data_IF_963310175707
#
_entry.id   IF_963310175707
#
_cell.length_a   1.000
_cell.length_b   1.000
_cell.length_c   1.000
_cell.angle_alpha   90.00
_cell.angle_beta   90.00
_cell.angle_gamma   90.00
#
_symmetry.space_group_name_H-M   'P 1'
#
loop_
_entity.id
_entity.type
_entity.pdbx_description
1 polymer ?
#
# COMPACT_ATOMS: atom_id res chain seq x y z
N UNK A 1 -7.65 -32.82 22.19
CA UNK A 1 -8.57 -32.74 23.94
C UNK A 1 -8.29 -31.08 23.82
N UNK A 2 -9.64 -30.99 24.62
CA UNK A 2 -9.99 -29.42 24.79
C UNK A 2 -8.94 -28.38 25.32
N UNK A 3 -9.28 -26.89 25.28
CA UNK A 3 -9.74 -26.67 26.43
C UNK A 3 -10.48 -24.85 25.57
N UNK A 4 -11.55 -25.21 26.19
CA UNK A 4 -12.62 -23.80 25.49
C UNK A 4 -12.21 -23.11 27.10
N UNK A 5 -12.69 -22.02 26.74
CA UNK A 5 -13.19 -20.70 27.92
C UNK A 5 -14.23 -19.79 27.39
N UNK A 6 -15.02 -19.76 28.41
CA UNK A 6 -16.48 -19.27 28.04
C UNK A 6 -16.72 -17.98 29.50
N UNK A 7 -17.04 -16.97 28.85
CA UNK A 7 -18.35 -16.22 29.49
C UNK A 7 -17.76 -14.95 30.95
N UNK A 8 -18.21 -13.99 30.82
CA UNK A 8 -19.25 -13.39 31.43
C UNK A 8 -19.12 -11.64 31.26
N UNK A 9 -21.06 -11.30 31.30
CA UNK A 9 -21.54 -10.17 31.40
C UNK A 9 -21.52 -9.84 32.66
N UNK A 10 -22.14 -8.30 33.20
CA UNK A 10 -23.27 -7.80 33.92
C UNK A 10 -22.35 -6.81 35.26
N UNK A 11 -22.53 -5.47 35.36
CA UNK A 11 -23.40 -5.33 36.26
C UNK A 11 -23.46 -3.38 35.81
N UNK A 12 -24.64 -2.99 36.47
CA UNK A 12 -24.94 -1.29 36.88
C UNK A 12 -24.22 -0.29 37.73
N UNK A 13 -24.12 0.52 37.29
CA UNK A 13 -24.67 2.48 38.04
C UNK A 13 -24.13 3.39 38.95
N UNK A 14 -23.56 4.06 38.81
CA UNK A 14 -23.48 5.02 39.92
C UNK A 14 -23.97 6.58 38.86
N UNK A 15 -24.52 7.38 39.63
CA UNK A 15 -25.47 8.29 39.23
C UNK A 15 -24.57 9.89 38.96
N UNK A 16 -25.32 10.60 37.93
CA UNK A 16 -24.52 12.15 37.51
C UNK A 16 -24.20 13.10 39.11
N UNK A 17 -23.03 13.24 38.57
CA UNK A 17 -22.35 14.89 39.79
C UNK A 17 -22.06 15.67 37.96
N UNK A 18 -23.10 17.05 38.15
CA UNK A 18 -22.68 17.99 37.63
C UNK A 18 -21.39 18.47 38.18
N UNK A 19 -20.37 18.87 37.02
CA UNK A 19 -19.85 19.71 37.83
C UNK A 19 -19.53 20.34 35.71
N UNK A 20 -20.24 21.80 35.71
CA UNK A 20 -19.88 22.63 34.27
C UNK A 20 -18.71 23.16 34.52
N UNK A 21 -17.89 22.52 33.55
CA UNK A 21 -16.68 22.68 33.20
C UNK A 21 -17.09 23.82 31.72
N UNK A 22 -16.57 25.36 32.11
CA UNK A 22 -16.96 26.37 31.19
C UNK A 22 -15.44 25.70 30.58
N UNK A 23 -15.78 24.79 29.60
CA UNK A 23 -14.81 24.91 28.21
C UNK A 23 -14.63 26.31 27.95
N UNK A 24 -13.34 26.88 28.26
CA UNK A 24 -12.84 27.90 27.13
C UNK A 24 -12.63 26.65 25.96
N UNK A 25 -12.87 27.78 24.90
CA UNK A 25 -13.25 26.97 23.71
C UNK A 25 -11.19 27.13 23.40
N UNK A 26 -10.74 25.78 23.31
CA UNK A 26 -9.88 25.74 22.80
C UNK A 26 -9.64 25.79 21.26
N UNK A 27 -9.06 27.02 20.67
CA UNK A 27 -8.38 27.15 20.02
C UNK A 27 -7.72 25.82 18.82
N UNK A 28 -8.95 24.83 18.76
CA UNK A 28 -8.53 23.77 17.80
C UNK A 28 -7.23 24.43 16.77
N UNK A 29 -6.40 23.43 17.53
CA UNK A 29 -5.14 24.14 16.44
C UNK A 29 -6.13 23.30 15.22
N UNK A 30 -5.72 23.86 13.88
CA UNK A 30 -6.22 23.62 12.65
C UNK A 30 -5.54 21.95 11.72
N UNK A 31 -6.10 21.86 11.75
CA UNK A 31 -5.69 19.83 11.58
C UNK A 31 -5.09 19.99 10.44
N UNK A 32 -3.82 19.93 10.75
CA UNK A 32 -2.71 19.72 9.49
C UNK A 32 -3.27 18.80 8.14
N UNK A 33 -3.26 19.58 6.71
CA UNK A 33 -3.95 19.10 6.08
C UNK A 33 -2.90 19.02 4.89
N UNK A 34 -2.67 18.04 3.91
CA UNK A 34 -1.01 18.48 2.75
C UNK A 34 -2.05 17.52 1.56
N UNK A 35 -1.60 17.95 0.72
CA UNK A 35 -1.71 17.46 -0.95
C UNK A 35 -1.96 15.90 -0.98
N UNK A 36 -2.87 15.55 -1.20
CA UNK A 36 -2.15 13.63 -1.69
C UNK A 36 -2.06 13.81 -3.24
N UNK A 37 -3.24 13.69 -3.70
CA UNK A 37 -3.37 13.33 -4.98
C UNK A 37 -2.18 13.49 -5.78
N UNK A 38 -1.54 15.10 -5.85
CA UNK A 38 -0.32 15.41 -6.45
C UNK A 38 0.99 14.81 -5.46
N UNK A 39 1.19 14.55 -4.63
CA UNK A 39 2.40 14.00 -3.67
C UNK A 39 2.27 12.79 -4.16
N UNK A 40 1.33 11.24 -4.54
CA UNK A 40 1.06 10.07 -5.07
C UNK A 40 1.37 9.99 -6.28
N UNK A 41 1.10 11.42 -7.35
CA UNK A 41 1.25 11.31 -8.85
C UNK A 41 2.38 11.58 -8.92
N UNK A 42 2.99 12.76 -8.26
CA UNK A 42 4.43 12.78 -8.44
C UNK A 42 5.48 12.30 -8.24
N UNK A 43 5.71 10.94 -7.22
CA UNK A 43 5.98 10.17 -6.80
C UNK A 43 5.38 8.74 -7.57
N UNK A 44 4.90 8.67 -8.30
CA UNK A 44 4.72 7.58 -9.46
C UNK A 44 5.10 8.30 -10.99
N UNK A 45 5.83 9.05 -10.66
CA UNK A 45 6.59 10.28 -12.13
C UNK A 45 7.99 9.72 -11.66
N UNK A 46 8.37 9.25 -10.68
CA UNK A 46 9.42 9.46 -10.38
C UNK A 46 10.38 8.19 -10.50
N UNK A 47 11.83 8.17 -11.63
CA UNK A 47 12.12 7.04 -11.34
C UNK A 47 13.37 7.10 -10.84
N UNK A 48 14.81 6.13 -10.85
CA UNK A 48 15.72 5.71 -10.19
C UNK A 48 15.90 4.30 -9.27
N UNK A 49 16.50 3.83 -9.00
CA UNK A 49 17.19 2.99 -7.48
C UNK A 49 17.23 3.29 -6.24
N UNK A 50 16.67 2.83 -5.33
CA UNK A 50 16.74 3.03 -4.01
C UNK A 50 16.81 1.58 -3.30
N UNK A 51 18.00 2.00 -2.29
CA UNK A 51 18.16 1.19 -1.26
C UNK A 51 17.25 0.43 -0.50
N UNK A 52 17.20 -0.71 -0.13
CA UNK A 52 16.70 -1.27 1.05
C UNK A 52 16.87 -2.33 1.72
N UNK A 53 16.54 -1.84 3.38
CA UNK A 53 17.27 -3.58 3.98
C UNK A 53 15.17 -4.42 4.21
N UNK A 54 15.37 -5.39 4.17
CA UNK A 54 14.25 -6.37 4.28
C UNK A 54 14.44 -7.23 5.93
N UNK A 55 13.24 -7.65 6.89
CA UNK A 55 13.17 -9.05 7.31
C UNK A 55 12.21 -9.40 7.13
N UNK A 56 11.82 -10.50 7.28
CA UNK A 56 10.83 -11.82 7.79
C UNK A 56 10.77 -12.93 7.50
N UNK A 57 9.60 -13.88 7.60
CA UNK A 57 9.83 -15.43 7.03
C UNK A 57 9.47 -15.33 5.86
N UNK A 58 10.64 -16.21 5.24
CA UNK A 58 10.43 -17.15 3.93
C UNK A 58 10.39 -18.16 4.22
N UNK A 59 9.61 -19.40 3.69
CA UNK A 59 9.36 -20.59 3.63
C UNK A 59 9.56 -21.00 5.50
N UNK A 60 8.94 -20.32 6.25
CA UNK A 60 9.02 -20.42 7.83
C UNK A 60 10.39 -20.34 8.33
N UNK A 61 11.52 -19.81 7.53
CA UNK A 61 12.49 -19.34 8.21
C UNK A 61 12.44 -17.48 8.22
N UNK A 62 12.79 -17.34 9.18
CA UNK A 62 13.22 -16.09 9.59
C UNK A 62 14.51 -15.45 8.99
N UNK A 63 14.72 -14.30 8.45
CA UNK A 63 15.96 -13.96 7.92
C UNK A 63 16.10 -12.03 7.91
N UNK A 64 17.27 -11.74 7.42
CA UNK A 64 17.00 -10.06 7.48
C UNK A 64 18.21 -9.81 5.86
N UNK A 65 17.89 -8.88 5.68
CA UNK A 65 19.17 -8.62 4.29
C UNK A 65 18.68 -7.17 4.00
N UNK A 66 19.31 -7.05 2.35
CA UNK A 66 19.26 -5.93 1.67
C UNK A 66 18.94 -6.02 0.18
N UNK A 67 18.78 -4.76 -0.54
CA UNK A 67 17.99 -4.97 -2.03
C UNK A 67 17.54 -3.80 -2.34
N UNK A 68 17.69 -3.70 -3.75
CA UNK A 68 16.56 -2.10 -4.36
C UNK A 68 15.28 -2.07 -4.48
N UNK A 69 14.57 -1.65 -5.01
CA UNK A 69 13.77 -1.15 -5.51
C UNK A 69 14.37 -0.01 -6.64
N UNK A 70 14.05 -0.54 -8.02
CA UNK A 70 14.09 -0.18 -9.14
C UNK A 70 13.39 0.55 -10.17
N UNK A 71 12.76 1.65 -10.22
CA UNK A 71 12.04 2.21 -11.32
C UNK A 71 12.63 2.99 -12.23
N UNK A 72 11.89 2.34 -13.96
CA UNK A 72 12.22 2.88 -14.69
C UNK A 72 11.63 4.44 -15.12
N UNK A 73 12.18 5.41 -15.82
CA UNK A 73 11.55 6.16 -16.65
C UNK A 73 9.97 5.77 -17.48
N UNK A 74 8.84 6.43 -17.44
CA UNK A 74 7.83 6.07 -17.94
C UNK A 74 8.00 6.01 -19.57
N UNK A 75 7.70 5.03 -20.17
CA UNK A 75 7.48 5.01 -21.64
C UNK A 75 6.04 5.20 -22.14
N UNK A 76 6.14 5.68 -23.44
CA UNK A 76 4.91 5.68 -24.19
C UNK A 76 4.22 4.74 -24.65
N UNK A 77 3.07 4.06 -24.67
CA UNK A 77 2.61 2.69 -25.00
C UNK A 77 0.86 3.05 -25.39
N UNK A 78 0.66 1.64 -26.24
CA UNK A 78 -0.76 1.18 -25.55
C UNK A 78 -1.33 0.11 -24.63
N UNK A 79 -2.15 0.57 -23.66
CA UNK A 79 -2.86 -0.61 -23.03
C UNK A 79 -4.34 -0.48 -23.20
N UNK A 80 -4.80 -1.63 -23.42
CA UNK A 80 -6.54 -2.01 -23.80
C UNK A 80 -6.89 -1.20 -24.93
N UNK A 81 -6.24 -0.83 -25.77
CA UNK A 81 -6.10 0.02 -27.02
C UNK A 81 -6.16 1.89 -26.66
N UNK A 82 -5.97 1.64 -25.56
CA UNK A 82 -5.89 3.30 -24.55
C UNK A 82 -4.05 3.93 -24.81
N UNK A 83 -4.13 5.16 -25.16
CA UNK A 83 -2.50 5.62 -25.22
C UNK A 83 -2.35 5.58 -23.73
N UNK A 84 -1.04 4.84 -23.10
CA UNK A 84 -0.99 4.63 -21.48
C UNK A 84 0.88 5.34 -21.50
N UNK A 85 1.27 5.34 -20.19
CA UNK A 85 2.74 5.40 -19.94
C UNK A 85 2.81 4.16 -19.04
N UNK A 86 3.64 3.43 -19.92
CA UNK A 86 4.61 2.22 -19.05
C UNK A 86 5.73 2.35 -18.11
N UNK A 87 5.54 1.55 -16.89
CA UNK A 87 6.63 2.33 -15.68
C UNK A 87 6.86 0.76 -15.74
N UNK A 88 8.22 0.38 -15.98
CA UNK A 88 9.19 -0.84 -15.26
C UNK A 88 9.56 -0.48 -13.91
N UNK A 89 8.84 -1.62 -12.97
CA UNK A 89 9.58 -1.73 -11.55
C UNK A 89 10.20 -3.13 -10.86
N UNK A 90 11.36 -3.16 -10.62
CA UNK A 90 12.08 -4.34 -10.04
C UNK A 90 12.40 -4.00 -9.11
N UNK A 91 12.04 -5.03 -8.14
CA UNK A 91 12.16 -4.76 -6.80
C UNK A 91 13.56 -6.17 -6.27
N UNK A 92 14.20 -6.43 -5.86
CA UNK A 92 15.42 -7.00 -5.61
C UNK A 92 15.81 -7.37 -4.31
N UNK A 93 15.64 -8.71 -3.39
CA UNK A 93 15.79 -8.38 -1.79
C UNK A 93 16.63 -9.81 -1.82
N UNK A 94 17.31 -9.38 -1.21
CA UNK A 94 18.33 -10.76 -0.64
C UNK A 94 18.26 -10.98 1.10
N UNK A 95 17.87 -12.22 1.14
CA UNK A 95 17.73 -12.14 2.51
C UNK A 95 18.53 -13.33 2.92
N UNK A 96 19.31 -13.18 4.33
CA UNK A 96 20.15 -14.37 4.42
C UNK A 96 19.25 -14.90 5.83
N UNK A 97 18.94 -15.94 6.11
CA UNK A 97 18.05 -17.05 6.61
C UNK A 97 19.40 -18.16 7.54
N UNK A 98 18.72 -18.97 8.57
CA UNK A 98 19.61 -20.51 8.98
C UNK A 98 20.22 -21.12 7.77
N UNK A 99 19.35 -20.82 6.84
CA UNK A 99 19.31 -22.08 5.90
C UNK A 99 20.17 -21.79 4.64
N UNK A 100 20.79 -20.87 4.61
CA UNK A 100 21.79 -20.04 3.93
C UNK A 100 21.16 -18.64 2.95
N UNK A 101 21.38 -18.13 1.97
CA UNK A 101 20.80 -17.09 1.20
C UNK A 101 20.05 -17.20 0.31
N UNK A 102 18.90 -16.39 0.06
CA UNK A 102 17.76 -16.33 -0.23
C UNK A 102 17.51 -15.20 -1.20
N UNK A 103 17.56 -15.29 -2.93
CA UNK A 103 17.10 -13.53 -3.24
C UNK A 103 15.93 -13.84 -3.94
N UNK A 104 14.89 -13.22 -3.95
CA UNK A 104 13.69 -12.89 -4.23
C UNK A 104 14.21 -11.30 -5.57
N UNK A 105 13.42 -12.06 -6.71
CA UNK A 105 12.89 -11.10 -7.31
C UNK A 105 11.93 -10.70 -7.60
N UNK A 106 11.16 -9.65 -7.79
CA UNK A 106 9.60 -9.48 -8.91
C UNK A 106 9.83 -8.22 -9.66
N UNK A 107 9.07 -8.70 -11.26
CA UNK A 107 9.00 -7.41 -11.99
C UNK A 107 7.72 -7.19 -12.02
N UNK A 108 7.27 -6.00 -12.17
CA UNK A 108 6.22 -5.39 -12.84
C UNK A 108 6.31 -4.07 -13.89
N UNK A 109 5.44 -4.42 -14.51
CA UNK A 109 4.81 -3.16 -15.42
C UNK A 109 3.73 -2.77 -15.15
N UNK A 110 3.77 -1.26 -14.79
CA UNK A 110 2.34 -0.85 -14.23
C UNK A 110 2.06 0.57 -15.36
N UNK A 111 0.99 0.50 -15.71
CA UNK A 111 0.28 1.19 -16.94
C UNK A 111 -0.60 2.26 -15.98
N UNK A 112 -0.04 4.02 -16.57
CA UNK A 112 -0.89 5.00 -16.27
C UNK A 112 -1.17 5.78 -17.18
N UNK A 113 -2.40 6.75 -16.86
CA UNK A 113 -3.23 7.51 -17.71
C UNK A 113 -1.83 8.69 -17.97
N UNK A 114 -1.67 10.20 -18.32
CA UNK A 114 -1.01 10.89 -18.82
C UNK A 114 -0.45 11.50 -17.25
N UNK A 115 -0.99 11.60 -16.44
CA UNK A 115 -1.34 12.60 -15.30
C UNK A 115 -0.86 11.50 -13.92
N UNK A 116 -0.95 10.05 -14.24
CA UNK A 116 -0.50 9.31 -12.74
C UNK A 116 -1.63 9.49 -12.02
N UNK A 117 -2.82 9.24 -11.85
CA UNK A 117 -3.79 9.63 -10.76
C UNK A 117 -4.21 8.04 -10.31
N UNK A 118 -4.35 6.98 -11.59
CA UNK A 118 -4.64 5.65 -11.02
C UNK A 118 -3.72 5.03 -11.84
N UNK A 119 -3.56 3.63 -12.13
CA UNK A 119 -3.10 2.74 -12.63
C UNK A 119 -3.73 2.12 -13.43
N UNK A 120 -3.85 2.50 -15.37
CA UNK A 120 -5.07 1.50 -15.93
C UNK A 120 -4.89 0.23 -16.17
N UNK A 121 -4.04 -0.69 -15.53
CA UNK A 121 -3.37 -1.64 -15.27
C UNK A 121 -1.76 -2.27 -14.91
N UNK A 122 -2.09 -3.29 -14.74
CA UNK A 122 -0.42 -3.86 -14.67
C UNK A 122 -0.20 -5.21 -14.76
N UNK A 123 0.94 -5.64 -15.31
CA UNK A 123 1.45 -7.07 -15.60
C UNK A 123 2.68 -7.14 -14.67
N UNK A 124 2.43 -8.43 -13.84
CA UNK A 124 3.26 -8.76 -12.60
C UNK A 124 3.70 -10.57 -12.63
N UNK A 125 5.16 -10.91 -13.20
CA UNK A 125 5.30 -12.00 -12.87
C UNK A 125 4.00 -13.00 -13.85
N UNK A 126 4.17 -12.84 -14.99
CA UNK A 126 3.14 -13.04 -15.79
C UNK A 126 1.52 -12.68 -16.15
N UNK A 127 0.81 -12.76 -14.79
CA UNK A 127 -0.15 -12.07 -14.52
C UNK A 127 -1.03 -10.70 -14.97
N UNK A 128 -1.79 -10.27 -15.65
CA UNK A 128 -2.42 -9.76 -16.53
C UNK A 128 -3.54 -8.82 -15.64
N UNK A 129 -3.56 -7.41 -15.14
CA UNK A 129 -4.69 -6.99 -14.68
C UNK A 129 -5.21 -5.72 -14.98
N UNK A 130 -6.22 -5.46 -15.12
CA UNK A 130 -7.14 -4.48 -15.71
C UNK A 130 -8.02 -3.86 -14.82
N UNK A 131 -7.86 -2.44 -14.70
CA UNK A 131 -8.54 -1.50 -13.54
C UNK A 131 -10.05 -1.24 -13.97
N UNK A 132 -10.51 -2.00 -13.12
CA UNK A 132 -12.37 -1.70 -13.36
C UNK A 132 -12.66 -0.85 -12.93
N UNK A 133 -12.57 -0.12 -11.95
CA UNK A 133 -12.98 1.14 -10.93
C UNK A 133 -11.81 1.71 -10.91
N UNK A 134 -12.42 2.95 -10.74
CA UNK A 134 -11.56 4.11 -9.88
C UNK A 134 -11.73 5.18 -9.66
N UNK A 135 -11.45 5.79 -8.37
CA UNK A 135 -11.94 7.18 -7.13
C UNK A 135 -11.01 8.05 -7.38
N UNK A 136 -10.75 8.80 -7.90
CA UNK A 136 -9.61 9.79 -7.94
C UNK A 136 -9.25 9.99 -5.93
N UNK A 137 -8.13 10.17 -6.22
CA UNK A 137 -7.00 10.30 -4.61
C UNK A 137 -8.17 12.21 -4.50
N UNK A 138 -8.53 12.33 -3.21
CA UNK A 138 -8.61 13.70 -2.85
C UNK A 138 -7.67 15.04 -3.17
N UNK A 139 -7.80 16.15 -3.53
CA UNK A 139 -6.70 16.88 -3.60
C UNK A 139 -5.61 17.07 -2.02
N UNK A 140 -6.67 16.94 -1.32
CA UNK A 140 -5.65 16.94 0.18
C UNK A 140 -6.31 16.24 1.25
N UNK A 141 -5.35 15.87 2.32
CA UNK A 141 -5.81 14.45 3.26
C UNK A 141 -5.36 15.49 4.51
N UNK A 142 -6.55 14.91 5.83
CA UNK A 142 -5.83 14.99 6.93
C UNK A 142 -5.87 13.56 7.72
N UNK A 143 -5.39 13.54 8.45
CA UNK A 143 -5.20 12.78 9.37
C UNK A 143 -6.39 12.07 10.00
N UNK A 144 -6.99 10.59 9.81
CA UNK A 144 -8.13 9.86 10.10
C UNK A 144 -9.51 9.95 8.51
N UNK A 145 -8.63 10.08 7.80
CA UNK A 145 -8.60 10.39 6.26
C UNK A 145 -8.46 8.82 5.44
N UNK A 146 -9.79 8.24 4.81
CA UNK A 146 -9.58 7.14 4.34
C UNK A 146 -10.36 6.64 3.33
N UNK A 147 -10.44 5.63 2.13
CA UNK A 147 -10.66 6.07 0.97
C UNK A 147 -10.44 4.36 -0.16
N UNK A 148 -10.72 4.06 -0.58
CA UNK A 148 -10.91 3.19 -1.78
C UNK A 148 -10.62 4.66 -3.18
N UNK A 149 -9.26 3.46 -3.59
CA UNK A 149 -8.68 4.31 -4.71
C UNK A 149 -8.67 3.67 -6.29
N UNK A 150 -8.59 2.27 -6.22
CA UNK A 150 -8.95 1.53 -7.26
C UNK A 150 -9.22 0.52 -6.87
N UNK A 151 -9.48 -0.76 -8.11
CA UNK A 151 -9.70 -1.92 -8.23
C UNK A 151 -9.40 -2.17 -9.56
N UNK A 152 -8.71 -3.73 -9.17
CA UNK A 152 -8.52 -4.73 -10.70
C UNK A 152 -9.44 -6.04 -11.09
N UNK A 153 -9.65 -6.32 -11.87
CA UNK A 153 -9.53 -7.96 -12.32
C UNK A 153 -7.73 -8.46 -12.71
N UNK A 154 -7.76 -9.52 -12.23
CA UNK A 154 -6.48 -10.84 -12.83
C UNK A 154 -7.10 -11.06 -13.53
N UNK A 155 -6.35 -11.87 -14.62
CA UNK A 155 -6.23 -12.28 -15.46
C UNK A 155 -4.87 -13.42 -16.01
N UNK A 156 -4.66 -14.48 -16.37
CA UNK A 156 -3.87 -15.46 -16.57
C UNK A 156 -2.86 -14.68 -17.63
N UNK A 157 -3.48 -14.17 -18.71
CA UNK A 157 -2.50 -13.43 -19.62
C UNK A 157 -3.67 -11.99 -20.27
N UNK A 158 -3.06 -11.12 -21.29
CA UNK A 158 -3.82 -10.45 -22.07
C UNK A 158 -5.08 -10.80 -22.59
N UNK A 159 -5.55 -11.93 -22.95
CA UNK A 159 -6.12 -12.38 -23.65
C UNK A 159 -7.66 -12.00 -22.93
N UNK A 160 -7.47 -12.19 -21.52
CA UNK A 160 -8.34 -11.98 -20.81
C UNK A 160 -9.10 -13.25 -20.64
N UNK A 161 -9.07 -14.17 -21.42
CA UNK A 161 -9.83 -16.09 -21.52
C UNK A 161 -10.21 -16.31 -19.94
N UNK A 162 -9.64 -15.77 -19.37
CA UNK A 162 -9.06 -17.05 -17.42
C UNK A 162 -8.85 -15.89 -16.61
N UNK A 163 -10.06 -15.50 -15.73
CA UNK A 163 -9.57 -14.54 -14.70
C UNK A 163 -9.56 -15.09 -13.47
N UNK A 164 -8.61 -14.94 -12.72
CA UNK A 164 -7.90 -15.73 -11.50
C UNK A 164 -7.85 -15.27 -10.40
N UNK A 165 -8.20 -13.73 -10.32
CA UNK A 165 -8.34 -13.11 -8.95
C UNK A 165 -9.09 -11.70 -9.08
N UNK A 166 -9.02 -10.73 -8.47
CA UNK A 166 -9.37 -9.34 -8.46
C UNK A 166 -8.10 -8.75 -7.41
N UNK A 167 -8.21 -7.21 -7.38
CA UNK A 167 -7.05 -6.68 -6.59
C UNK A 167 -8.16 -5.12 -6.11
N UNK A 168 -7.83 -4.79 -4.62
CA UNK A 168 -8.66 -3.97 -4.52
C UNK A 168 -7.25 -3.10 -4.01
N UNK A 169 -7.32 -1.88 -4.03
CA UNK A 169 -6.01 -0.61 -3.30
C UNK A 169 -7.24 0.42 -2.55
N UNK A 170 -6.81 0.59 -1.80
CA UNK A 170 -7.44 1.85 -0.91
C UNK A 170 -5.95 2.42 0.18
N UNK A 171 -6.60 3.58 0.68
CA UNK A 171 -4.92 4.24 1.87
C UNK A 171 -5.90 4.82 2.47
N UNK A 172 -5.47 5.04 3.97
CA UNK A 172 -5.58 5.33 4.79
C UNK A 172 -4.49 6.67 5.38
N UNK A 173 -5.11 7.61 6.41
CA UNK A 173 -4.34 8.56 6.48
C UNK A 173 -4.11 8.97 8.01
N UNK A 174 -2.79 8.90 8.46
CA UNK A 174 -2.87 8.98 10.18
C UNK A 174 -1.42 10.29 10.80
N UNK A 175 -2.05 10.89 11.24
CA UNK A 175 -0.89 12.04 12.03
C UNK A 175 0.36 11.43 12.14
N UNK A 176 1.61 12.17 11.91
CA UNK A 176 2.80 11.65 12.21
C UNK A 176 3.59 12.61 13.06
N UNK A 177 3.51 13.49 12.68
CA UNK A 177 4.08 15.10 13.08
C UNK A 177 3.23 16.08 13.31
N UNK A 178 4.17 17.20 13.50
CA UNK A 178 3.10 18.58 13.48
C UNK A 178 3.31 18.87 12.34
N UNK A 179 4.05 18.39 11.20
CA UNK A 179 4.40 18.65 9.82
C UNK A 179 4.17 18.05 8.70
N UNK A 180 3.78 16.25 9.57
CA UNK A 180 4.15 15.83 8.39
C UNK A 180 2.49 14.33 8.91
N UNK A 181 2.41 13.79 7.79
CA UNK A 181 1.27 12.69 7.87
C UNK A 181 1.67 11.48 7.26
N UNK A 182 1.17 9.81 7.56
CA UNK A 182 1.81 8.51 7.14
C UNK A 182 0.43 8.55 6.32
N UNK A 183 0.72 8.09 5.33
CA UNK A 183 -0.11 7.93 4.03
C UNK A 183 0.42 6.55 4.18
N UNK A 184 -0.57 5.40 4.13
CA UNK A 184 -0.95 3.90 3.91
C UNK A 184 -1.87 3.38 2.75
N UNK A 185 -0.91 2.95 1.81
CA UNK A 185 -1.90 2.39 0.45
C UNK A 185 -1.80 0.51 0.67
N UNK A 186 -2.81 0.39 0.98
CA UNK A 186 -3.12 -0.99 1.24
C UNK A 186 -4.03 -2.17 -0.39
N UNK A 187 -2.86 -2.57 -0.77
CA UNK A 187 -3.15 -3.39 -1.50
C UNK A 187 -3.72 -4.64 -1.77
N UNK A 188 -4.89 -5.43 -1.28
CA UNK A 188 -5.39 -6.86 -0.87
C UNK A 188 -5.69 -7.86 -2.48
N UNK A 189 -5.01 -8.07 -2.97
CA UNK A 189 -5.04 -9.06 -3.89
C UNK A 189 -6.01 -10.41 -3.25
N UNK A 190 -7.12 -10.57 -4.23
CA UNK A 190 -8.00 -12.11 -3.76
C UNK A 190 -8.00 -12.87 -4.81
N UNK A 191 -6.87 -13.88 -4.83
CA UNK A 191 -7.25 -14.97 -5.96
C UNK A 191 -8.29 -15.85 -5.97
N UNK A 192 -9.06 -16.32 -7.26
CA UNK A 192 -10.20 -17.13 -6.44
C UNK A 192 -10.10 -18.47 -6.01
N UNK A 193 -9.18 -18.90 -6.53
CA UNK A 193 -7.62 -20.16 -5.02
C UNK A 193 -7.33 -19.29 -4.67
N UNK A 194 -6.70 -20.01 -3.36
CA UNK A 194 -5.77 -19.72 -2.07
C UNK A 194 -6.27 -18.39 -1.25
N UNK A 195 -5.63 -17.94 -0.92
CA UNK A 195 -5.32 -16.80 0.34
C UNK A 195 -5.32 -15.58 -0.27
N UNK A 196 -5.80 -14.57 0.43
CA UNK A 196 -5.73 -13.04 -0.22
C UNK A 196 -4.15 -12.88 0.31
N UNK A 197 -3.40 -11.72 -0.39
CA UNK A 197 -2.22 -11.10 -0.14
C UNK A 197 -2.66 -9.80 0.01
N UNK A 198 -2.03 -9.08 1.55
CA UNK A 198 -2.42 -7.78 1.56
C UNK A 198 -0.50 -7.38 1.67
N UNK A 199 -0.79 -6.09 0.68
CA UNK A 199 0.45 -5.39 0.59
C UNK A 199 0.07 -4.19 1.37
N UNK A 200 1.17 -3.52 2.05
CA UNK A 200 0.93 -2.07 2.63
C UNK A 200 2.22 -1.50 2.58
N UNK A 201 2.23 -0.21 1.92
CA UNK A 201 3.40 0.49 1.74
C UNK A 201 2.69 1.91 2.38
N UNK A 202 3.74 2.28 3.03
CA UNK A 202 3.49 3.16 4.29
C UNK A 202 4.26 4.59 3.33
N UNK A 203 3.59 5.71 3.24
CA UNK A 203 4.55 6.97 2.75
C UNK A 203 4.54 8.15 3.76
N UNK A 204 5.93 8.65 3.96
CA UNK A 204 5.32 10.18 5.11
C UNK A 204 5.15 11.08 3.47
N UNK A 205 4.04 12.24 3.90
CA UNK A 205 3.64 12.89 3.24
C UNK A 205 3.92 14.44 4.29
N UNK A 206 5.04 15.01 3.87
CA UNK A 206 5.50 16.61 3.72
C UNK A 206 4.75 17.72 3.30
N UNK A 207 4.53 18.58 4.20
CA UNK A 207 4.63 20.15 3.29
C UNK A 207 5.21 20.36 2.06
N UNK A 208 6.73 19.81 1.70
CA UNK A 208 6.87 19.66 0.10
C UNK A 208 6.33 19.30 -0.89
N UNK A 209 4.87 18.66 -0.58
CA UNK A 209 3.78 17.78 -1.17
C UNK A 209 4.79 16.46 -2.38
N UNK A 210 5.49 15.78 -1.74
CA UNK A 210 6.35 15.21 -1.88
C UNK A 210 6.12 13.34 -1.46
N UNK A 211 5.68 12.07 -1.60
CA UNK A 211 4.88 11.16 -0.77
C UNK A 211 6.98 10.35 -0.80
N UNK A 212 7.28 10.03 0.37
CA UNK A 212 8.37 9.69 0.35
C UNK A 212 8.12 7.72 1.14
N UNK A 213 8.47 6.60 0.23
CA UNK A 213 8.34 5.84 1.10
C UNK A 213 8.89 5.57 2.46
N UNK A 214 8.72 4.73 3.27
CA UNK A 214 9.14 4.53 4.43
C UNK A 214 8.95 2.74 4.37
N UNK A 215 8.11 2.29 4.40
CA UNK A 215 8.49 0.71 4.79
C UNK A 215 6.78 0.22 3.25
N UNK A 216 7.11 -1.42 3.32
CA UNK A 216 6.34 -2.24 3.00
C UNK A 216 6.32 -3.55 3.45
N UNK A 217 5.12 -3.22 3.85
CA UNK A 217 4.78 -4.95 4.26
C UNK A 217 3.73 -6.00 3.50
N UNK A 218 4.47 -7.53 3.45
CA UNK A 218 3.37 -7.93 2.90
C UNK A 218 3.21 -9.34 3.71
N UNK A 219 2.16 -9.53 3.70
CA UNK A 219 1.24 -10.51 4.71
C UNK A 219 0.17 -11.12 3.79
N UNK A 220 0.93 -12.81 3.65
CA UNK A 220 0.03 -14.09 3.40
C UNK A 220 0.45 -14.82 4.32
N UNK A 221 -0.28 -16.56 4.21
CA UNK A 221 -0.26 -17.38 5.35
C UNK A 221 1.07 -17.68 5.10
N UNK A 222 2.08 -18.06 6.20
CA UNK A 222 2.68 -18.44 5.72
C UNK A 222 4.36 -17.79 5.50
N UNK A 223 4.26 -16.33 5.24
CA UNK A 223 5.15 -15.46 4.57
C UNK A 223 4.66 -14.08 5.32
N UNK A 224 5.62 -13.37 5.91
CA UNK A 224 5.63 -11.97 6.23
C UNK A 224 6.70 -11.69 5.91
N UNK A 225 6.94 -10.58 5.26
CA UNK A 225 8.00 -9.62 4.79
C UNK A 225 7.57 -8.01 4.75
N UNK A 226 9.03 -7.66 5.41
CA UNK A 226 9.13 -5.85 5.83
C UNK A 226 9.56 -5.42 5.01
N UNK A 227 9.94 -4.40 3.72
CA UNK A 227 11.03 -3.66 3.15
C UNK A 227 10.73 -2.38 3.57
N UNK A 228 12.15 -2.04 4.48
CA UNK A 228 12.30 -0.41 4.66
C UNK A 228 13.50 0.24 3.63
N UNK A 229 12.30 1.45 3.20
CA UNK A 229 13.73 2.31 2.25
C UNK A 229 14.56 3.09 3.26
N UNK A 230 15.93 3.47 2.40
CA UNK A 230 16.78 3.84 3.09
C UNK A 230 16.78 5.42 2.47
#
# INVERSE_FOLDING_TARGET
MRNTFALKSLWLGVPALCTALTAFAADEVPALTLPLASAVSSYLAQSGTQLVSGSGTQNGQSGTGSGTVTRDEAVPVTFEGQAALQKRSVVSLTLQTSSGTSTSESTALTYFDSNYIAPLGASIDGLYAVTRSSTPLPATAKAGDSGSWYAMNVFTDPSKFLRVGTATVNYSVQAETASTLLLSVTSTATPILGNPIVNTTTYRLGTSGAAIPLQEVTSTPGTNLTIQYQ
#
